data_IF_635542699434
#
_entry.id   IF_635542699434
#
_cell.length_a   1.000
_cell.length_b   1.000
_cell.length_c   1.000
_cell.angle_alpha   90.00
_cell.angle_beta   90.00
_cell.angle_gamma   90.00
#
_symmetry.space_group_name_H-M   'P 1'
#
loop_
_entity.id
_entity.type
_entity.pdbx_description
1 polymer ?
#
# COMPACT_ATOMS: atom_id res chain seq x y z
N UNK A 1 -18.66 7.73 -31.11
CA UNK A 1 -18.67 6.45 -29.79
C UNK A 1 -17.93 6.98 -28.04
N UNK A 2 -19.41 7.61 -27.86
CA UNK A 2 -18.86 8.62 -26.59
C UNK A 2 -18.01 7.47 -25.35
N UNK A 3 -16.77 7.45 -25.15
CA UNK A 3 -16.56 6.50 -24.10
C UNK A 3 -16.82 7.01 -22.97
N UNK A 4 -17.38 6.42 -22.28
CA UNK A 4 -17.67 6.64 -20.66
C UNK A 4 -16.36 7.83 -20.22
N UNK A 5 -16.47 8.71 -20.27
CA UNK A 5 -15.48 9.17 -19.33
C UNK A 5 -15.08 8.90 -17.66
N UNK A 6 -14.15 8.22 -17.61
CA UNK A 6 -13.47 8.07 -16.36
C UNK A 6 -14.14 9.19 -15.56
N UNK A 7 -13.75 8.93 -14.10
CA UNK A 7 -14.13 10.38 -12.90
C UNK A 7 -12.99 10.72 -13.01
N UNK A 8 -11.95 10.24 -13.06
CA UNK A 8 -10.63 10.78 -13.42
C UNK A 8 -10.39 12.19 -14.15
N UNK A 9 -10.87 12.32 -15.14
CA UNK A 9 -10.94 13.51 -16.34
C UNK A 9 -11.73 14.07 -16.76
N UNK A 10 -11.84 15.15 -16.66
CA UNK A 10 -13.65 15.77 -17.65
C UNK A 10 -12.92 15.97 -19.41
N UNK A 11 -11.93 15.38 -19.87
CA UNK A 11 -11.67 15.84 -21.05
C UNK A 11 -10.44 14.46 -21.03
N UNK A 12 -9.71 14.16 -22.51
CA UNK A 12 -8.70 13.73 -22.51
C UNK A 12 -7.80 14.93 -22.11
N UNK A 13 -6.17 13.88 -21.30
CA UNK A 13 -5.55 14.74 -21.18
C UNK A 13 -5.36 15.69 -19.84
N UNK A 14 -6.71 16.15 -19.26
CA UNK A 14 -7.23 17.05 -18.14
C UNK A 14 -7.92 16.09 -17.25
N UNK A 15 -7.09 16.01 -16.16
CA UNK A 15 -7.51 15.70 -14.48
C UNK A 15 -8.62 16.23 -14.04
N UNK A 16 -9.78 15.84 -13.52
CA UNK A 16 -10.81 16.46 -12.41
C UNK A 16 -10.22 16.92 -11.47
N UNK A 17 -9.86 17.92 -10.92
CA UNK A 17 -9.37 18.14 -9.69
C UNK A 17 -10.22 17.91 -8.76
N UNK A 18 -11.49 18.68 -9.05
CA UNK A 18 -12.04 18.41 -8.07
C UNK A 18 -12.93 16.78 -7.84
N UNK A 19 -12.55 16.08 -8.48
CA UNK A 19 -13.30 14.69 -8.17
C UNK A 19 -11.94 13.92 -7.42
N UNK A 20 -10.72 14.36 -7.91
CA UNK A 20 -9.43 13.85 -7.13
C UNK A 20 -9.29 14.49 -6.02
N UNK A 21 -9.51 15.85 -5.73
CA UNK A 21 -9.75 16.23 -4.59
C UNK A 21 -10.89 15.61 -3.19
N UNK A 22 -11.90 15.78 -3.69
CA UNK A 22 -13.07 14.98 -3.24
C UNK A 22 -12.12 13.32 -2.57
N UNK A 23 -11.71 12.67 -3.73
CA UNK A 23 -11.61 11.07 -3.00
C UNK A 23 -10.21 11.50 -2.73
N UNK A 24 -9.39 12.30 -2.41
CA UNK A 24 -8.39 12.19 -1.67
C UNK A 24 -8.67 12.67 -0.10
N UNK A 25 -9.61 13.48 0.10
CA UNK A 25 -9.78 14.63 0.94
C UNK A 25 -11.18 15.12 1.30
N UNK A 26 -11.75 15.48 0.54
CA UNK A 26 -13.11 16.71 0.73
C UNK A 26 -13.77 16.00 0.98
N UNK A 27 -14.37 14.94 0.26
CA UNK A 27 -15.16 14.06 0.86
C UNK A 27 -15.62 13.17 2.54
N UNK A 28 -14.19 12.91 2.53
CA UNK A 28 -13.71 12.52 4.48
C UNK A 28 -14.32 13.96 5.43
N UNK A 29 -13.88 14.95 4.78
CA UNK A 29 -14.34 15.84 6.27
C UNK A 29 -16.10 16.49 5.68
N UNK A 30 -16.11 16.30 5.02
CA UNK A 30 -18.13 16.77 4.28
C UNK A 30 -19.03 15.67 5.29
N UNK A 31 -18.41 14.38 4.84
CA UNK A 31 -19.43 13.51 5.52
C UNK A 31 -18.92 13.13 7.13
N UNK A 32 -17.94 14.19 7.41
CA UNK A 32 -18.08 13.92 8.91
C UNK A 32 -18.63 14.89 9.86
N UNK A 33 -18.25 16.36 8.96
CA UNK A 33 -19.57 17.04 9.87
C UNK A 33 -20.68 17.02 9.63
N UNK A 34 -21.27 16.60 8.18
CA UNK A 34 -22.49 16.28 7.57
C UNK A 34 -23.41 15.12 8.93
N UNK A 35 -22.59 14.29 9.20
CA UNK A 35 -22.80 12.88 9.42
C UNK A 35 -22.87 13.40 11.12
N UNK A 36 -21.95 14.42 11.28
CA UNK A 36 -22.19 14.55 13.11
C UNK A 36 -22.98 15.07 13.30
N UNK A 37 -23.39 16.66 12.43
CA UNK A 37 -24.37 17.26 12.36
C UNK A 37 -25.92 16.65 12.29
N UNK A 38 -26.07 15.69 11.69
CA UNK A 38 -27.10 15.00 11.76
C UNK A 38 -27.79 14.19 12.91
N UNK A 39 -26.61 13.26 13.71
CA UNK A 39 -26.26 13.00 14.36
C UNK A 39 -27.09 13.45 15.80
N UNK A 40 -26.68 14.81 15.89
CA UNK A 40 -26.87 15.95 16.93
C UNK A 40 -28.40 16.45 16.79
N UNK A 41 -28.53 17.18 15.76
CA UNK A 41 -30.02 16.97 15.27
C UNK A 41 -31.31 15.60 15.65
N UNK A 42 -30.73 14.38 15.44
CA UNK A 42 -31.76 13.11 15.48
C UNK A 42 -31.51 12.55 17.27
N UNK A 43 -30.38 13.09 17.94
CA UNK A 43 -30.38 12.53 19.41
C UNK A 43 -30.41 13.81 20.15
N UNK A 44 -30.02 14.52 19.60
CA UNK A 44 -30.84 15.95 20.82
C UNK A 44 -29.37 16.50 21.47
N UNK A 45 -28.39 15.57 21.11
CA UNK A 45 -26.69 16.28 21.55
C UNK A 45 -25.90 15.15 20.88
N UNK A 46 -24.69 16.16 20.60
CA UNK A 46 -23.39 15.68 20.48
C UNK A 46 -22.82 14.40 20.52
N UNK A 47 -22.14 13.47 19.57
CA UNK A 47 -21.14 12.47 19.72
C UNK A 47 -19.89 12.75 20.50
N UNK A 48 -20.10 11.59 22.05
CA UNK A 48 -18.93 12.17 23.36
C UNK A 48 -18.04 12.16 22.62
N UNK A 49 -17.93 10.74 21.21
CA UNK A 49 -16.79 10.44 20.70
C UNK A 49 -16.93 10.09 19.09
N UNK A 50 -16.19 10.26 18.28
CA UNK A 50 -16.44 10.04 16.94
C UNK A 50 -15.16 8.97 16.41
N UNK A 51 -15.54 7.90 15.66
CA UNK A 51 -14.50 6.61 15.06
C UNK A 51 -14.64 6.99 13.65
N UNK A 52 -13.38 6.64 13.82
CA UNK A 52 -12.77 5.98 12.25
C UNK A 52 -12.43 4.49 11.80
N UNK A 53 -13.35 3.80 10.83
CA UNK A 53 -12.72 2.45 10.65
C UNK A 53 -12.28 1.97 9.05
N UNK A 54 -11.36 1.74 8.84
CA UNK A 54 -11.44 1.58 6.97
C UNK A 54 -10.07 0.68 6.95
N UNK A 55 -9.71 0.08 6.12
CA UNK A 55 -8.88 -0.65 5.21
C UNK A 55 -8.09 -0.28 4.50
N UNK A 56 -7.38 -0.68 3.66
CA UNK A 56 -7.02 -0.13 2.19
C UNK A 56 -7.01 1.06 1.65
N UNK A 57 -7.55 1.38 1.21
CA UNK A 57 -8.20 3.20 0.47
C UNK A 57 -9.00 3.31 2.17
N UNK A 58 -9.65 3.05 3.08
CA UNK A 58 -10.37 3.21 3.79
C UNK A 58 -8.89 3.70 4.86
N UNK A 59 -8.07 2.91 5.23
CA UNK A 59 -7.01 3.08 5.51
C UNK A 59 -5.88 3.87 5.22
N UNK A 60 -5.73 4.73 4.28
CA UNK A 60 -5.23 5.88 3.71
C UNK A 60 -6.37 6.49 4.47
N UNK A 61 -7.56 7.04 3.98
CA UNK A 61 -8.36 7.72 3.96
C UNK A 61 -8.50 8.63 5.91
N UNK A 62 -8.61 7.48 6.79
CA UNK A 62 -7.76 7.24 7.99
C UNK A 62 -6.55 8.40 8.54
N UNK A 63 -5.75 8.02 7.85
CA UNK A 63 -4.12 8.86 8.06
C UNK A 63 -4.55 10.27 7.61
N UNK A 64 -4.92 10.44 6.57
CA UNK A 64 -5.59 11.41 6.00
C UNK A 64 -6.49 12.31 6.55
N UNK A 65 -7.57 11.98 7.42
CA UNK A 65 -8.14 12.50 8.62
C UNK A 65 -7.13 12.95 9.59
N UNK A 66 -6.08 12.00 10.53
CA UNK A 66 -5.35 12.52 11.02
C UNK A 66 -4.11 13.30 10.52
N UNK A 67 -3.50 13.71 9.03
CA UNK A 67 -2.95 14.55 9.13
C UNK A 67 -3.50 15.85 8.88
N UNK A 68 -4.69 16.16 8.04
CA UNK A 68 -5.44 17.19 7.27
C UNK A 68 -6.38 17.06 8.61
N UNK A 69 -7.27 16.97 8.99
CA UNK A 69 -8.30 17.07 9.73
C UNK A 69 -8.51 16.84 11.30
N UNK A 70 -7.66 16.78 12.27
CA UNK A 70 -7.01 15.86 13.84
C UNK A 70 -8.14 16.32 14.15
N UNK A 71 -9.10 17.28 14.07
CA UNK A 71 -10.18 17.46 15.17
C UNK A 71 -11.66 16.68 15.08
N UNK A 72 -11.34 15.78 13.66
CA UNK A 72 -12.19 15.08 13.07
C UNK A 72 -13.19 13.33 13.41
N UNK A 73 -12.07 13.29 14.67
CA UNK A 73 -11.96 11.76 14.70
C UNK A 73 -11.29 11.61 16.18
N UNK A 74 -11.48 10.99 17.47
CA UNK A 74 -11.05 10.79 18.47
C UNK A 74 -10.21 9.27 18.78
N UNK A 75 -10.77 8.70 17.82
CA UNK A 75 -9.98 7.14 17.34
C UNK A 75 -10.32 7.02 15.70
N UNK A 76 -8.96 6.17 15.61
CA UNK A 76 -8.83 6.43 13.96
C UNK A 76 -8.21 4.64 14.13
N UNK A 77 -8.87 3.75 13.74
CA UNK A 77 -8.46 2.31 12.66
C UNK A 77 -8.44 2.10 11.64
N UNK A 78 -6.77 2.37 11.43
CA UNK A 78 -6.54 2.19 9.51
C UNK A 78 -5.68 1.36 9.63
N UNK A 79 -6.28 0.36 8.75
CA UNK A 79 -5.65 -1.41 8.18
C UNK A 79 -5.17 -1.07 7.21
N UNK A 80 -4.21 -2.09 6.98
CA UNK A 80 -3.70 -1.70 5.95
C UNK A 80 -3.16 -0.54 4.62
N UNK A 81 -3.05 0.55 5.50
CA UNK A 81 -3.28 1.95 4.87
C UNK A 81 -2.41 2.19 3.38
N UNK A 82 -2.84 2.16 2.27
CA UNK A 82 -2.60 2.87 0.62
C UNK A 82 -2.05 4.06 1.31
N UNK A 83 -1.49 4.49 2.03
CA UNK A 83 -0.46 5.45 1.76
C UNK A 83 0.73 5.74 0.92
N UNK A 84 1.31 6.85 0.53
CA UNK A 84 2.34 7.33 -0.16
C UNK A 84 1.89 6.67 -1.77
N UNK A 85 0.51 6.80 -1.98
CA UNK A 85 -0.38 6.67 -2.77
C UNK A 85 0.49 6.97 -4.45
N UNK A 86 1.03 7.88 -4.48
CA UNK A 86 1.90 8.65 -5.88
C UNK A 86 2.91 7.56 -5.94
N UNK A 87 4.01 6.67 -5.19
CA UNK A 87 4.55 5.88 -5.68
C UNK A 87 3.85 4.35 -5.15
N UNK A 88 3.05 4.49 -4.70
CA UNK A 88 2.85 3.04 -4.27
C UNK A 88 2.49 2.47 -5.52
N UNK A 89 1.12 3.04 -6.06
CA UNK A 89 -0.10 3.16 -7.81
C UNK A 89 1.28 2.69 -8.69
N UNK A 90 1.97 3.82 -9.42
CA UNK A 90 3.27 3.26 -10.31
C UNK A 90 3.48 1.64 -10.22
N UNK A 91 3.79 1.62 -8.69
CA UNK A 91 4.75 -0.07 -7.89
C UNK A 91 3.75 -1.14 -8.11
N UNK A 92 2.58 -0.92 -8.46
CA UNK A 92 1.91 -2.02 -8.55
C UNK A 92 1.46 -2.14 -10.15
N UNK A 93 1.51 -1.69 -11.26
CA UNK A 93 2.48 -1.92 -12.68
C UNK A 93 3.89 -2.65 -12.99
N UNK A 94 4.40 -2.20 -11.91
CA UNK A 94 6.18 -2.64 -12.66
C UNK A 94 6.44 -4.07 -12.81
N UNK A 95 5.46 -4.81 -12.54
CA UNK A 95 5.66 -6.48 -13.20
C UNK A 95 5.51 -6.92 -14.14
N UNK A 96 4.29 -5.87 -14.27
CA UNK A 96 4.05 -6.01 -16.03
C UNK A 96 4.52 -5.52 -17.02
N UNK A 97 5.17 -4.10 -16.48
CA UNK A 97 6.63 -3.83 -17.13
C UNK A 97 7.58 -4.59 -17.66
N UNK A 98 8.41 -5.13 -16.46
CA UNK A 98 8.86 -5.90 -16.39
C UNK A 98 8.18 -7.38 -17.56
N UNK A 99 7.56 -7.80 -17.77
CA UNK A 99 6.87 -8.73 -18.55
C UNK A 99 6.96 -8.26 -19.78
N UNK A 100 6.58 -7.17 -20.55
CA UNK A 100 6.60 -6.39 -21.86
C UNK A 100 7.58 -6.74 -22.20
N UNK A 101 9.06 -6.22 -20.98
CA UNK A 101 10.45 -5.44 -21.30
C UNK A 101 11.12 -6.94 -21.56
N UNK A 102 10.56 -8.27 -21.00
CA UNK A 102 11.22 -9.33 -21.48
C UNK A 102 10.20 -10.32 -22.17
N UNK A 103 9.83 -9.74 -22.60
CA UNK A 103 8.03 -10.78 -23.55
C UNK A 103 8.00 -11.72 -22.58
N UNK A 104 8.01 -11.89 -21.86
CA UNK A 104 7.78 -13.05 -20.92
C UNK A 104 6.72 -13.28 -20.13
N UNK A 105 5.66 -13.81 -19.94
CA UNK A 105 4.39 -13.86 -19.47
C UNK A 105 4.43 -15.13 -18.81
N UNK A 106 4.94 -15.52 -17.64
CA UNK A 106 4.39 -16.46 -16.86
C UNK A 106 2.94 -16.70 -16.57
N UNK A 107 3.11 -18.35 -16.40
CA UNK A 107 1.39 -18.55 -16.30
C UNK A 107 1.09 -18.13 -14.61
N UNK A 108 -0.06 -18.43 -14.11
CA UNK A 108 -0.50 -17.90 -12.72
C UNK A 108 0.26 -19.85 -11.87
N UNK A 109 0.62 -20.61 -12.97
CA UNK A 109 0.46 -22.16 -12.10
C UNK A 109 2.29 -21.45 -11.72
N UNK A 110 2.91 -21.49 -12.67
CA UNK A 110 4.68 -21.11 -12.32
C UNK A 110 4.65 -19.84 -11.12
N UNK A 111 3.83 -18.90 -11.38
CA UNK A 111 4.01 -17.83 -9.61
C UNK A 111 3.79 -18.62 -9.10
N UNK A 112 2.58 -19.05 -8.81
CA UNK A 112 2.21 -20.22 -7.69
C UNK A 112 3.58 -21.01 -7.09
N UNK A 113 3.79 -21.90 -7.95
CA UNK A 113 5.13 -22.32 -7.52
C UNK A 113 6.35 -21.73 -6.96
N UNK A 114 6.31 -20.65 -7.61
CA UNK A 114 7.61 -19.88 -6.94
C UNK A 114 6.96 -19.17 -5.76
N UNK A 115 5.96 -18.80 -5.94
CA UNK A 115 5.69 -17.95 -4.30
C UNK A 115 5.52 -19.49 -3.43
N UNK A 116 5.56 -20.69 -3.30
CA UNK A 116 5.20 -21.72 -2.70
C UNK A 116 6.52 -21.92 -2.10
N UNK A 117 7.40 -22.22 -3.16
CA UNK A 117 8.97 -22.20 -2.72
C UNK A 117 9.66 -21.70 -1.93
N UNK A 118 9.10 -20.25 -1.91
CA UNK A 118 9.64 -19.24 -0.95
C UNK A 118 8.87 -19.48 0.35
N UNK A 119 8.06 -19.60 0.50
CA UNK A 119 6.93 -19.92 1.50
C UNK A 119 7.89 -21.24 2.32
N UNK A 120 8.01 -22.15 1.87
CA UNK A 120 8.64 -23.56 1.83
C UNK A 120 9.92 -23.77 2.50
N UNK A 121 10.89 -22.36 1.59
CA UNK A 121 12.14 -22.28 2.17
C UNK A 121 12.08 -21.20 3.64
N UNK A 122 11.55 -20.80 3.35
CA UNK A 122 11.59 -19.01 4.20
C UNK A 122 10.57 -19.63 5.77
N UNK A 123 9.83 -20.51 5.69
CA UNK A 123 8.71 -20.70 6.88
C UNK A 123 9.95 -20.95 8.20
N UNK A 124 10.10 -21.94 8.45
CA UNK A 124 10.93 -22.15 9.85
C UNK A 124 12.04 -20.72 10.38
N UNK A 125 12.54 -19.81 9.34
CA UNK A 125 13.55 -18.63 9.96
C UNK A 125 12.14 -17.92 10.72
N UNK A 126 11.29 -17.94 11.32
CA UNK A 126 10.97 -17.23 12.59
C UNK A 126 10.63 -18.14 13.54
N UNK A 127 11.00 -19.67 13.63
CA UNK A 127 11.07 -21.22 14.49
C UNK A 127 9.84 -21.68 14.59
N UNK A 128 8.83 -21.70 13.76
CA UNK A 128 7.57 -22.31 13.22
C UNK A 128 7.96 -22.61 11.94
N UNK A 129 7.34 -23.89 12.04
CA UNK A 129 7.16 -24.66 10.43
C UNK A 129 5.73 -24.40 10.39
N UNK A 130 4.93 -23.49 10.16
CA UNK A 130 3.78 -23.78 9.93
C UNK A 130 2.42 -23.54 8.82
N UNK A 131 3.76 -22.65 7.84
CA UNK A 131 3.42 -22.70 6.43
C UNK A 131 3.19 -21.15 6.36
N UNK A 132 3.31 -19.93 7.43
CA UNK A 132 3.17 -18.70 7.52
C UNK A 132 4.24 -18.16 7.51
N UNK A 133 5.00 -17.34 7.04
CA UNK A 133 5.86 -16.07 7.05
C UNK A 133 5.49 -15.27 7.81
N UNK A 134 6.07 -15.39 9.03
CA UNK A 134 5.36 -14.55 10.24
C UNK A 134 6.84 -13.33 10.56
N UNK A 135 8.10 -13.64 9.74
CA UNK A 135 8.73 -12.72 10.01
C UNK A 135 9.61 -12.87 8.09
N UNK A 136 8.61 -12.07 7.69
CA UNK A 136 9.19 -12.24 5.86
C UNK A 136 10.48 -11.18 4.88
N UNK A 137 10.83 -10.75 6.61
CA UNK A 137 12.39 -9.88 6.32
C UNK A 137 13.22 -10.65 7.02
N UNK A 138 13.26 -11.92 7.30
CA UNK A 138 14.65 -12.65 7.64
C UNK A 138 14.37 -13.70 6.65
N UNK A 139 13.30 -13.81 5.55
CA UNK A 139 13.59 -14.84 4.19
C UNK A 139 14.76 -14.43 3.25
N UNK A 140 15.94 -14.52 3.73
CA UNK A 140 16.87 -14.62 2.42
C UNK A 140 16.70 -15.89 1.19
N UNK A 141 15.80 -15.77 0.28
CA UNK A 141 15.49 -16.73 -0.60
C UNK A 141 16.52 -16.36 -1.97
N UNK A 142 16.92 -17.63 -2.45
CA UNK A 142 17.88 -17.90 -3.64
C UNK A 142 17.18 -18.05 -4.65
N UNK A 143 17.10 -17.06 -5.64
CA UNK A 143 16.16 -16.52 -6.60
C UNK A 143 16.85 -17.29 -7.79
N UNK A 144 18.49 -17.62 -7.17
CA UNK A 144 19.36 -18.82 -8.80
C UNK A 144 18.95 -19.98 -8.45
N UNK A 145 18.17 -20.70 -7.49
CA UNK A 145 17.89 -22.12 -7.17
C UNK A 145 16.60 -22.18 -8.33
N UNK A 146 15.94 -21.98 -8.75
CA UNK A 146 14.79 -21.78 -9.34
C UNK A 146 14.96 -21.32 -11.10
N UNK A 147 14.87 -21.87 -11.86
CA UNK A 147 14.60 -21.05 -12.85
C UNK A 147 13.59 -20.16 -13.42
N UNK A 148 13.04 -19.09 -13.85
CA UNK A 148 11.48 -17.93 -14.88
C UNK A 148 11.43 -17.22 -13.54
N UNK A 149 12.28 -17.00 -12.41
CA UNK A 149 11.75 -16.50 -11.12
C UNK A 149 12.15 -14.86 -11.17
N UNK A 150 12.09 -14.31 -12.59
CA UNK A 150 12.84 -12.69 -13.05
C UNK A 150 11.45 -11.78 -12.65
N UNK A 151 10.29 -12.03 -13.23
CA UNK A 151 8.97 -11.65 -13.21
C UNK A 151 8.41 -11.28 -11.45
N UNK A 152 8.85 -12.86 -10.67
CA UNK A 152 8.17 -12.73 -9.72
C UNK A 152 9.35 -12.33 -8.73
N UNK A 153 10.89 -12.11 -9.11
CA UNK A 153 11.62 -11.51 -7.84
C UNK A 153 11.29 -9.92 -8.24
N UNK A 154 11.13 -9.31 -9.22
CA UNK A 154 10.88 -8.04 -9.45
C UNK A 154 9.70 -7.51 -9.06
N UNK A 155 8.40 -8.34 -8.56
CA UNK A 155 7.69 -7.87 -8.11
C UNK A 155 7.31 -7.84 -6.68
N UNK A 156 8.32 -8.84 -6.09
CA UNK A 156 8.61 -8.73 -4.40
C UNK A 156 9.82 -7.46 -4.30
N UNK A 157 10.60 -7.49 -4.89
CA UNK A 157 11.47 -6.53 -4.81
C UNK A 157 10.81 -4.72 -4.74
N UNK A 158 10.32 -4.92 -6.02
CA UNK A 158 9.66 -3.60 -6.41
C UNK A 158 10.75 -2.68 -7.42
N UNK A 159 10.30 -1.75 -7.71
CA UNK A 159 11.03 -0.96 -8.66
C UNK A 159 12.32 -0.11 -8.21
N UNK A 160 13.07 -0.16 -8.93
CA UNK A 160 14.42 0.93 -8.34
C UNK A 160 14.80 1.77 -9.75
N UNK A 161 15.78 3.10 -8.75
CA UNK A 161 16.58 3.58 -9.79
C UNK A 161 17.41 2.56 -10.19
N UNK A 162 17.69 3.58 -11.51
CA UNK A 162 19.55 3.24 -11.89
C UNK A 162 20.33 3.75 -11.20
N UNK A 163 20.40 4.31 -9.99
CA UNK A 163 21.16 4.81 -8.53
C UNK A 163 20.85 3.60 -7.42
N UNK A 164 20.17 2.94 -7.80
CA UNK A 164 19.51 1.93 -6.56
C UNK A 164 18.81 2.17 -5.77
N UNK A 165 18.05 3.69 -5.85
CA UNK A 165 17.18 4.01 -4.82
C UNK A 165 16.21 3.26 -5.39
N UNK A 166 15.35 2.95 -3.95
CA UNK A 166 13.81 2.40 -4.24
C UNK A 166 12.81 3.62 -4.73
N UNK A 167 12.34 3.06 -5.65
CA UNK A 167 11.39 3.79 -6.08
C UNK A 167 9.92 3.83 -5.45
N UNK A 168 9.86 2.26 -5.20
CA UNK A 168 8.07 1.95 -4.48
C UNK A 168 8.58 0.45 -4.43
N UNK A 169 7.59 0.13 -3.06
CA UNK A 169 7.87 -0.93 -2.32
C UNK A 169 7.22 -2.14 -3.34
N UNK A 170 7.61 -3.50 -3.57
CA UNK A 170 6.83 -4.83 -3.18
C UNK A 170 5.96 -5.21 -2.25
N UNK A 171 5.10 -6.86 -2.63
CA UNK A 171 4.85 -7.54 -1.43
C UNK A 171 5.80 -8.09 -0.74
N UNK A 172 5.84 -8.84 0.50
CA UNK A 172 6.77 -9.54 0.81
C UNK A 172 7.06 -11.02 0.22
N UNK A 173 8.21 -11.29 0.22
CA UNK A 173 8.28 -12.57 -0.37
C UNK A 173 7.70 -13.55 -0.19
N UNK A 174 6.70 -14.27 -1.17
CA UNK A 174 6.22 -15.28 -0.69
C UNK A 174 4.38 -14.84 -1.14
N UNK A 175 3.89 -13.67 -0.96
CA UNK A 175 2.68 -13.18 -1.49
C UNK A 175 2.17 -13.86 -2.58
N UNK A 176 1.03 -13.88 -2.42
CA UNK A 176 0.23 -14.44 -4.10
C UNK A 176 0.29 -13.09 -4.81
N UNK A 177 1.07 -13.73 -5.83
CA UNK A 177 1.12 -12.69 -7.15
C UNK A 177 0.02 -13.10 -8.31
N UNK A 178 -0.65 -13.56 -8.05
CA UNK A 178 -1.34 -13.83 -9.46
C UNK A 178 -3.05 -14.09 -8.43
N UNK A 179 -3.47 -13.70 -7.65
CA UNK A 179 -4.75 -13.41 -6.82
C UNK A 179 -5.45 -11.98 -7.97
N UNK A 180 -7.03 -12.42 -8.03
CA UNK A 180 -7.48 -11.38 -9.27
C UNK A 180 -6.92 -9.90 -9.24
N UNK A 181 -6.20 -9.87 -8.04
CA UNK A 181 -5.48 -8.13 -7.61
C UNK A 181 -4.02 -7.80 -7.37
N UNK A 182 -3.50 -9.04 -7.52
CA UNK A 182 -2.57 -9.26 -7.35
C UNK A 182 -1.24 -8.66 -8.36
N UNK A 183 -0.18 -8.76 -8.61
CA UNK A 183 0.89 -7.58 -9.34
C UNK A 183 1.08 -8.26 -10.43
N UNK A 184 1.22 -9.57 -10.64
CA UNK A 184 1.77 -10.52 -11.82
C UNK A 184 0.54 -11.02 -12.54
N UNK A 185 -0.29 -10.86 -12.60
CA UNK A 185 -1.69 -11.35 -12.65
C UNK A 185 -1.26 -11.71 -14.66
N UNK A 186 -1.76 -12.66 -15.24
CA UNK A 186 -1.57 -12.74 -16.45
C UNK A 186 -2.85 -13.35 -17.30
N UNK A 187 -3.23 -13.45 -18.20
CA UNK A 187 -4.29 -14.07 -18.94
C UNK A 187 -3.87 -15.28 -20.19
N UNK A 188 -4.03 -16.95 -20.02
CA UNK A 188 -3.24 -17.85 -20.20
C UNK A 188 -4.46 -18.36 -21.41
N UNK A 189 -4.28 -18.60 -22.78
CA UNK A 189 -4.52 -19.65 -23.39
C UNK A 189 -3.48 -20.73 -23.63
N UNK A 190 -4.55 -21.70 -22.11
CA UNK A 190 -3.65 -22.97 -22.53
C UNK A 190 -2.32 -22.88 -21.25
N UNK A 191 -1.46 -23.42 -21.43
CA UNK A 191 -0.42 -23.25 -20.09
C UNK A 191 0.94 -22.19 -20.78
N UNK A 192 1.29 -22.03 -22.26
CA UNK A 192 2.00 -21.39 -22.65
C UNK A 192 2.25 -19.91 -23.71
N UNK A 193 0.49 -19.82 -23.79
CA UNK A 193 0.92 -18.24 -23.97
C UNK A 193 -0.57 -17.63 -23.65
N UNK A 194 0.18 -16.43 -22.72
CA UNK A 194 -0.03 -15.57 -21.91
C UNK A 194 0.09 -14.07 -21.91
N UNK A 195 -0.55 -13.09 -22.19
CA UNK A 195 -0.85 -11.95 -21.59
C UNK A 195 -1.00 -11.03 -20.64
N UNK A 196 -0.06 -10.20 -20.22
CA UNK A 196 -0.14 -9.07 -18.87
C UNK A 196 -1.40 -8.87 -18.70
N UNK A 197 -2.49 -9.44 -17.36
CA UNK A 197 -3.70 -8.56 -17.13
C UNK A 197 -2.88 -7.30 -15.92
N UNK A 198 -2.80 -6.48 -16.09
CA UNK A 198 -2.14 -5.57 -15.28
C UNK A 198 -3.13 -5.01 -13.66
N UNK A 199 -2.52 -4.83 -12.44
CA UNK A 199 -3.48 -4.36 -11.81
C UNK A 199 -4.71 -2.92 -12.34
N UNK A 200 -5.72 -2.92 -11.97
CA UNK A 200 -6.54 -2.17 -12.71
C UNK A 200 -6.25 -0.65 -12.27
N UNK A 201 -6.27 -0.55 -10.47
CA UNK A 201 -5.96 0.17 -9.76
C UNK A 201 -4.80 1.51 -10.20
N UNK A 202 -3.87 0.53 -10.09
CA UNK A 202 -2.54 0.82 -10.34
C UNK A 202 -2.64 0.90 -11.41
N UNK A 203 -2.75 1.06 -12.88
CA UNK A 203 -2.68 0.41 -14.54
C UNK A 203 -3.55 2.28 -15.03
N UNK A 204 -4.80 2.25 -13.93
CA UNK A 204 -5.45 3.75 -14.21
C UNK A 204 -5.12 4.56 -13.44
N UNK A 205 -4.47 4.38 -12.61
CA UNK A 205 -3.53 5.99 -11.97
C UNK A 205 -2.28 6.15 -12.91
N UNK A 206 -1.70 5.16 -13.24
CA UNK A 206 -0.83 5.61 -14.36
C UNK A 206 -1.19 6.43 -16.05
N UNK A 207 -2.19 5.79 -16.12
CA UNK A 207 -3.32 5.96 -17.34
C UNK A 207 -3.71 6.70 -17.57
N UNK A 208 -4.78 7.45 -16.66
CA UNK A 208 -5.17 8.29 -16.25
C UNK A 208 -4.83 9.64 -15.53
N UNK A 209 -3.97 9.54 -14.68
CA UNK A 209 -3.70 10.50 -13.77
C UNK A 209 -2.08 10.87 -13.48
N UNK A 210 -0.96 10.11 -14.27
CA UNK A 210 -0.10 10.12 -14.43
C UNK A 210 0.79 10.72 -15.74
N UNK A 211 0.46 10.12 -16.91
CA UNK A 211 0.36 10.20 -18.47
C UNK A 211 -0.83 11.13 -18.37
N UNK A 212 -2.24 10.83 -18.31
CA UNK A 212 -3.44 11.83 -18.66
C UNK A 212 -3.95 11.16 -19.90
N UNK A 213 -2.97 10.32 -20.95
CA UNK A 213 -3.55 9.72 -22.13
C UNK A 213 -4.47 8.98 -21.51
N UNK A 214 -6.26 8.74 -22.62
CA UNK A 214 -6.82 7.34 -21.50
C UNK A 214 -6.54 6.42 -22.85
N UNK A 215 -5.63 6.24 -23.97
CA UNK A 215 -5.40 5.51 -24.48
C UNK A 215 -3.38 4.70 -24.52
N UNK A 216 -3.19 5.47 -23.23
CA UNK A 216 -1.55 4.91 -22.81
C UNK A 216 -2.04 3.49 -22.45
N UNK A 217 -0.91 3.07 -22.89
CA UNK A 217 -0.26 1.25 -22.65
C UNK A 217 0.99 1.20 -22.13
N UNK A 218 1.07 0.01 -21.33
CA UNK A 218 2.30 0.24 -20.29
C UNK A 218 3.40 -0.31 -21.30
N UNK A 219 3.36 -0.95 -22.68
CA UNK A 219 4.47 -1.17 -23.54
C UNK A 219 5.27 0.06 -24.09
N UNK A 220 4.65 1.45 -23.65
CA UNK A 220 5.12 2.57 -23.94
C UNK A 220 6.10 2.86 -23.02
N UNK A 221 6.39 2.01 -21.84
CA UNK A 221 7.13 2.61 -20.71
C UNK A 221 8.12 0.93 -20.73
N UNK A 222 9.59 1.20 -21.41
CA UNK A 222 10.26 0.11 -21.99
C UNK A 222 11.66 -0.26 -21.23
N UNK A 223 12.22 1.46 -21.17
CA UNK A 223 13.15 1.98 -20.61
C UNK A 223 12.89 2.35 -19.03
N UNK A 224 14.20 2.39 -18.36
CA UNK A 224 14.46 2.72 -16.74
C UNK A 224 14.40 4.34 -17.00
N UNK A 225 15.07 4.77 -17.86
CA UNK A 225 14.96 6.48 -17.76
C UNK A 225 13.04 6.42 -18.13
N UNK A 226 12.27 5.87 -18.69
CA UNK A 226 10.66 6.31 -18.61
C UNK A 226 9.96 5.73 -17.25
N UNK A 227 10.78 4.86 -16.64
CA UNK A 227 10.24 4.39 -15.39
C UNK A 227 10.26 5.13 -14.26
N UNK A 228 11.57 5.87 -14.18
CA UNK A 228 11.99 6.98 -13.67
C UNK A 228 11.23 8.14 -13.67
N UNK A 229 11.10 8.64 -14.83
CA UNK A 229 9.83 9.60 -15.12
C UNK A 229 8.83 9.27 -14.81
N UNK A 230 8.25 8.31 -14.94
CA UNK A 230 6.83 7.87 -14.42
C UNK A 230 6.61 7.97 -12.77
N UNK A 231 7.43 7.45 -12.42
CA UNK A 231 7.54 7.85 -10.45
C UNK A 231 7.67 9.42 -10.20
N UNK A 232 8.68 9.87 -10.85
CA UNK A 232 8.87 11.39 -10.65
C UNK A 232 7.40 11.98 -10.90
N UNK A 233 7.10 11.89 -12.30
CA UNK A 233 5.59 12.70 -12.48
C UNK A 233 5.12 12.33 -11.78
N UNK A 234 4.38 11.34 -10.99
CA UNK A 234 3.21 10.94 -9.94
C UNK A 234 3.58 11.87 -8.80
N UNK A 235 4.98 11.43 -8.57
CA UNK A 235 4.94 12.24 -7.03
C UNK A 235 5.11 13.62 -7.45
N UNK A 236 5.59 14.42 -8.19
CA UNK A 236 5.63 16.13 -8.21
C UNK A 236 4.25 16.36 -8.56
N UNK A 237 3.55 15.86 -8.65
CA UNK A 237 1.86 16.37 -9.03
C UNK A 237 0.81 15.95 -7.83
N UNK A 238 1.34 14.54 -7.63
CA UNK A 238 0.30 13.95 -6.46
C UNK A 238 0.76 13.97 -4.87
N UNK A 239 1.63 13.97 -4.68
CA UNK A 239 2.05 13.46 -3.46
C UNK A 239 1.54 14.62 -2.42
N UNK A 240 1.55 15.65 -2.52
CA UNK A 240 0.09 16.83 -1.44
C UNK A 240 -0.93 16.49 -1.77
N UNK A 241 -1.62 16.18 -2.63
CA UNK A 241 -2.74 15.91 -2.95
C UNK A 241 -3.58 14.73 -2.24
N UNK A 242 -2.99 13.41 -2.31
CA UNK A 242 -3.01 11.79 -1.78
C UNK A 242 -2.01 11.14 -1.40
N UNK A 243 -0.45 11.47 -1.36
CA UNK A 243 0.30 10.55 -0.91
C UNK A 243 -0.16 10.16 0.27
N UNK A 244 -0.79 11.18 0.63
CA UNK A 244 -0.87 10.70 2.85
C UNK A 244 -0.09 9.58 3.81
N UNK A 245 1.56 10.74 3.14
CA UNK A 245 2.76 9.87 3.49
C UNK A 245 3.33 10.98 4.89
N UNK A 246 2.36 12.39 5.15
CA UNK A 246 3.23 13.24 6.06
C UNK A 246 3.19 11.99 7.69
N UNK A 247 4.51 12.60 8.16
CA UNK A 247 4.68 11.31 9.56
C UNK A 247 4.28 12.39 10.45
N UNK A 248 4.10 13.43 10.77
CA UNK A 248 3.79 14.83 11.15
C UNK A 248 2.00 14.95 11.98
N UNK A 249 1.79 13.77 13.49
CA UNK A 249 0.82 14.12 13.61
C UNK A 249 0.59 14.64 14.53
N UNK A 250 1.20 15.91 14.99
CA UNK A 250 1.26 16.40 16.01
C UNK A 250 -0.13 17.31 17.00
N UNK A 251 -0.57 17.58 15.94
CA UNK A 251 -1.84 18.16 15.80
C UNK A 251 -2.75 17.58 16.25
N UNK A 252 -2.40 16.12 15.81
CA UNK A 252 -3.68 14.99 15.95
C UNK A 252 -3.63 14.47 17.21
N UNK A 253 -2.10 14.55 17.57
CA UNK A 253 -1.79 14.27 19.19
C UNK A 253 -2.57 14.80 20.10
N UNK A 254 -2.27 16.49 19.76
CA UNK A 254 -2.62 17.31 20.42
C UNK A 254 -4.41 17.78 20.57
N UNK A 255 -5.02 17.05 19.62
CA UNK A 255 -6.44 17.01 20.41
C UNK A 255 -7.08 15.47 21.06
N UNK A 256 -5.79 15.40 21.40
CA UNK A 256 -6.03 13.65 22.18
C UNK A 256 -6.49 12.51 21.43
N UNK A 257 -6.64 12.35 19.86
CA UNK A 257 -6.88 11.83 19.19
C UNK A 257 -5.92 10.13 19.23
N UNK A 258 -6.58 8.66 18.89
CA UNK A 258 -5.40 8.07 19.09
C UNK A 258 -5.75 6.96 17.81
N UNK A 259 -4.58 6.99 16.91
CA UNK A 259 -4.76 6.00 15.78
C UNK A 259 -4.22 3.80 16.02
N UNK A 260 -5.21 3.27 15.93
CA UNK A 260 -4.44 1.55 15.98
C UNK A 260 -4.22 1.17 14.17
N UNK A 261 -3.27 0.80 14.01
CA UNK A 261 -2.87 0.34 12.53
C UNK A 261 -2.23 -0.80 12.66
N UNK A 262 -2.24 -1.92 11.71
CA UNK A 262 -2.13 -3.02 11.21
C UNK A 262 -1.93 -3.01 10.29
N UNK A 263 -1.04 -4.42 9.70
CA UNK A 263 -1.11 -4.70 7.90
C UNK A 263 -0.86 -6.19 8.11
N UNK A 264 -1.48 -6.77 7.26
CA UNK A 264 -1.41 -8.16 6.69
C UNK A 264 0.45 -8.33 6.16
N UNK A 265 1.03 -9.02 6.54
CA UNK A 265 2.27 -9.37 6.33
C UNK A 265 2.56 -10.04 4.79
N UNK A 266 1.87 -10.87 4.26
CA UNK A 266 1.70 -11.25 2.99
C UNK A 266 0.27 -10.47 2.11
N UNK A 267 0.46 -9.30 2.37
CA UNK A 267 -0.60 -8.55 1.37
C UNK A 267 0.10 -8.32 0.17
N UNK A 268 -1.02 -8.81 -0.65
CA UNK A 268 -0.83 -9.09 -2.28
C UNK A 268 -1.06 -7.90 -3.24
N UNK A 269 -1.47 -6.38 -3.09
CA UNK A 269 -1.32 -5.19 -3.52
C UNK A 269 -0.58 -4.22 -2.66
N UNK A 270 -0.79 -3.74 -1.67
CA UNK A 270 -0.67 -3.13 -0.76
C UNK A 270 0.86 -3.45 0.49
N UNK A 271 1.94 -2.99 0.13
CA UNK A 271 3.32 -3.55 0.41
C UNK A 271 3.42 -2.89 1.93
N UNK A 272 3.41 -3.65 3.20
CA UNK A 272 3.43 -3.66 4.53
C UNK A 272 4.81 -2.95 4.56
N UNK A 273 5.63 -2.47 3.88
CA UNK A 273 6.84 -1.96 3.82
C UNK A 273 6.54 -0.56 4.43
N UNK A 274 5.49 -0.22 3.28
CA UNK A 274 4.73 1.34 3.47
C UNK A 274 4.35 1.88 4.42
N UNK A 275 3.54 0.58 5.32
CA UNK A 275 3.19 1.23 6.61
C UNK A 275 4.29 0.99 7.34
N UNK A 276 5.35 0.42 7.81
CA UNK A 276 6.20 0.16 8.20
C UNK A 276 7.10 1.50 8.66
N UNK A 277 7.86 1.87 7.56
CA UNK A 277 8.68 3.19 6.75
C UNK A 277 8.03 4.05 7.41
N UNK A 278 6.12 4.74 7.04
CA UNK A 278 5.47 5.74 7.36
C UNK A 278 5.35 5.37 9.17
N UNK A 279 5.32 4.88 9.55
CA UNK A 279 5.05 4.42 11.37
C UNK A 279 6.81 4.55 12.00
N UNK A 280 7.86 4.27 11.06
CA UNK A 280 8.77 4.43 11.97
C UNK A 280 9.18 6.07 11.92
N UNK A 281 8.95 6.67 10.91
CA UNK A 281 8.99 8.61 10.94
C UNK A 281 8.11 9.15 11.46
N UNK A 282 6.96 8.44 12.20
CA UNK A 282 6.26 9.35 13.69
C UNK A 282 7.29 9.12 14.84
N UNK A 283 8.52 8.59 14.44
CA UNK A 283 9.27 8.67 16.06
C UNK A 283 9.98 9.68 15.96
N UNK A 284 10.08 10.59 17.32
CA UNK A 284 11.34 11.70 17.05
C UNK A 284 12.59 11.38 16.15
N UNK A 285 13.01 12.13 15.15
CA UNK A 285 14.40 12.40 14.71
C UNK A 285 15.88 11.85 15.51
N UNK A 286 15.63 12.73 17.06
CA UNK A 286 16.36 12.46 18.04
C UNK A 286 16.85 10.71 18.72
N UNK A 287 15.83 10.20 18.17
CA UNK A 287 16.58 8.28 18.43
C UNK A 287 16.93 7.90 17.27
N UNK A 288 17.27 8.15 16.34
CA UNK A 288 17.66 7.35 15.13
C UNK A 288 19.12 7.69 14.82
N UNK A 289 20.09 8.72 15.24
CA UNK A 289 21.20 8.66 15.57
C UNK A 289 21.98 8.12 16.52
N UNK A 290 21.69 6.59 16.38
CA UNK A 290 22.59 5.43 17.34
C UNK A 290 23.17 4.56 15.96
N UNK A 291 23.68 4.64 15.42
CA UNK A 291 25.04 3.34 14.99
C UNK A 291 25.42 2.29 16.71
N UNK A 292 24.93 0.97 16.79
CA UNK A 292 25.25 -0.11 17.56
C UNK A 292 24.24 0.19 18.86
N UNK A 293 23.38 -0.87 18.78
CA UNK A 293 23.11 -1.60 20.29
C UNK A 293 22.06 -0.94 20.69
N UNK A 294 20.81 -1.58 20.25
CA UNK A 294 19.48 -1.11 21.20
C UNK A 294 18.56 -2.73 21.11
N UNK A 295 19.28 -3.84 21.44
CA UNK A 295 18.14 -4.98 21.35
C UNK A 295 16.76 -4.73 23.02
N UNK A 296 17.77 -3.89 23.64
CA UNK A 296 17.29 -3.85 25.07
C UNK A 296 16.22 -2.69 25.00
N UNK A 297 16.01 -1.57 24.22
CA UNK A 297 15.08 -0.64 24.25
C UNK A 297 13.50 -0.52 23.36
N UNK A 298 13.42 -1.95 23.02
CA UNK A 298 12.27 -2.36 22.12
C UNK A 298 10.70 -2.97 22.89
N UNK A 299 11.48 -3.56 24.22
CA UNK A 299 10.59 -3.78 24.66
C UNK A 299 9.50 -2.34 25.20
N UNK A 300 9.96 -1.59 25.81
CA UNK A 300 9.33 0.01 26.42
C UNK A 300 8.19 0.77 25.09
N UNK A 301 7.74 0.47 24.19
CA UNK A 301 6.82 0.80 23.19
C UNK A 301 6.03 -0.31 22.46
N UNK A 302 6.56 -1.23 22.32
CA UNK A 302 5.58 -2.51 22.01
C UNK A 302 4.41 -2.92 23.11
N UNK A 303 4.81 -2.47 24.29
CA UNK A 303 3.62 -2.77 25.35
C UNK A 303 2.49 -2.11 25.12
N UNK A 304 2.17 -1.18 24.28
CA UNK A 304 0.58 -0.66 24.06
C UNK A 304 0.03 -1.79 22.65
N UNK A 305 1.35 -2.61 22.47
CA UNK A 305 0.34 -3.67 21.34
C UNK A 305 0.37 -5.15 21.84
N UNK A 306 0.92 -5.37 22.67
CA UNK A 306 1.22 -6.48 23.49
C UNK A 306 -0.10 -6.65 24.66
N UNK A 307 -0.51 -5.66 25.46
CA UNK A 307 -1.61 -5.06 26.80
C UNK A 307 -2.77 -5.37 25.77
N UNK A 308 -3.19 -5.13 24.96
CA UNK A 308 -4.45 -5.82 24.57
C UNK A 308 -4.94 -7.26 24.13
N UNK A 309 -3.45 -7.88 24.45
CA UNK A 309 -3.99 -9.48 24.00
C UNK A 309 -4.20 -9.66 25.46
N UNK A 310 -3.74 -9.22 26.33
CA UNK A 310 -4.10 -9.87 28.10
C UNK A 310 -5.41 -9.77 28.36
N UNK A 311 -6.06 -8.42 27.35
CA UNK A 311 -7.24 -7.71 27.58
C UNK A 311 -8.86 -9.12 27.23
N UNK A 312 -7.90 -9.93 26.35
CA UNK A 312 -8.90 -10.60 25.92
C UNK A 312 -8.86 -12.11 26.12
N UNK A 313 -8.10 -12.53 27.15
CA UNK A 313 -7.61 -13.47 27.77
C UNK A 313 -8.51 -13.14 29.48
N UNK A 314 -9.33 -12.27 29.67
CA UNK A 314 -10.14 -12.13 30.89
C UNK A 314 -11.84 -11.67 30.38
N UNK A 315 -11.39 -12.32 28.91
CA UNK A 315 -13.10 -12.04 28.60
C UNK A 315 -13.94 -13.44 28.31
N UNK A 316 -13.35 -14.41 28.38
CA UNK A 316 -13.40 -16.19 28.09
C UNK A 316 -13.27 -16.81 29.71
N UNK A 317 -13.32 -16.43 30.78
CA UNK A 317 -13.92 -16.91 31.86
C UNK A 317 -14.96 -15.89 32.50
N UNK A 318 -16.27 -16.65 31.92
CA UNK A 318 -17.73 -16.66 32.51
C UNK A 318 -18.47 -17.69 31.88
#
# INVERSE_FOLDING_TARGET
MFRTTSWAQVSPFNVDQYALHNFASMSLLDMTVLGKSLTTTFYGSEPRYSYWNGCSTGGRQGFMLAQRYPGSYDGILAAAPGINWDRMLPATVYPQMMMNNLSYYPSACELNAISSAIVAACDGDDGAEDGILSAPWLCNFNYSSIVGTTIAESAYNGPQSSSGEQLGFGPSPGSPLTVATGLAVTTCTGNHNCTGAPNPIGYDWVRLFVDRDPDFTLDSVSTQEQLERLFQASAQQYLSIIGTSDPDLSAFKATGGKIITWHGLMDEIVPSKGTTITTAGLRPWTQMSGHSSSTSRLQAWSTAIWGSIHFQERLFRL
#
